data_IF_836212435764
#
_entry.id   IF_836212435764
#
_cell.length_a   1.000
_cell.length_b   1.000
_cell.length_c   1.000
_cell.angle_alpha   90.00
_cell.angle_beta   90.00
_cell.angle_gamma   90.00
#
_symmetry.space_group_name_H-M   'P 1'
#
loop_
_entity.id
_entity.type
_entity.pdbx_description
1 polymer ?
#
# COMPACT_ATOMS: atom_id res chain seq x y z
N UNK A 1 1.37 -7.41 13.07
CA UNK A 1 1.68 -8.82 12.32
C UNK A 1 1.53 -8.15 10.61
N UNK A 2 2.22 -8.49 9.86
CA UNK A 2 2.27 -8.18 8.10
C UNK A 2 1.45 -9.56 7.85
N UNK A 3 1.23 -9.33 6.55
CA UNK A 3 0.34 -10.62 6.42
C UNK A 3 0.66 -10.53 4.76
N UNK A 4 1.23 -9.50 3.88
CA UNK A 4 1.88 -9.33 2.51
C UNK A 4 3.07 -8.60 2.65
N UNK A 5 3.72 -9.00 1.01
CA UNK A 5 4.78 -7.44 1.10
C UNK A 5 4.22 -6.53 -0.20
N UNK A 6 4.40 -5.64 -0.33
CA UNK A 6 3.54 -4.80 -0.94
C UNK A 6 4.07 -4.84 -2.00
N UNK A 7 5.13 -5.29 -3.14
CA UNK A 7 5.51 -5.93 -4.59
C UNK A 7 4.73 -7.28 -5.16
N UNK A 8 3.85 -7.68 -4.08
CA UNK A 8 3.25 -9.64 -3.85
C UNK A 8 1.71 -9.04 -3.93
N UNK A 9 1.36 -7.70 -4.62
CA UNK A 9 -0.30 -7.95 -4.26
C UNK A 9 -0.07 -7.85 -5.85
N UNK A 10 -1.51 -8.83 -6.19
CA UNK A 10 -2.28 -9.47 -6.96
C UNK A 10 -3.70 -9.15 -7.05
N UNK A 11 -4.58 -9.47 -8.24
CA UNK A 11 -5.81 -9.15 -8.98
C UNK A 11 -6.65 -10.16 -7.59
N UNK A 12 -5.72 -11.43 -7.96
CA UNK A 12 -6.37 -12.60 -6.84
C UNK A 12 -6.75 -11.97 -5.00
N UNK A 13 -6.20 -11.06 -4.80
CA UNK A 13 -6.05 -10.84 -3.63
C UNK A 13 -7.55 -9.00 -3.20
N UNK A 14 -8.35 -9.34 -4.47
CA UNK A 14 -9.34 -8.55 -4.21
C UNK A 14 -10.72 -8.53 -3.12
N UNK A 15 -10.90 -7.85 -2.51
CA UNK A 15 -11.75 -8.08 -1.02
C UNK A 15 -11.40 -8.57 -0.63
N UNK A 16 -10.11 -8.74 0.08
CA UNK A 16 -9.66 -9.23 1.02
C UNK A 16 -9.06 -8.46 2.28
N UNK A 17 -9.33 -8.46 3.24
CA UNK A 17 -8.10 -7.91 4.28
C UNK A 17 -6.65 -7.75 4.60
N UNK A 18 -6.18 -6.89 4.21
CA UNK A 18 -4.33 -7.32 4.40
C UNK A 18 -3.77 -6.10 5.26
N UNK A 19 -2.55 -6.59 5.69
CA UNK A 19 -2.22 -5.80 6.85
C UNK A 19 -0.63 -5.61 5.71
N UNK A 20 -0.31 -4.48 5.70
CA UNK A 20 0.96 -4.08 5.22
C UNK A 20 1.75 -3.24 6.16
N UNK A 21 3.53 -3.80 5.92
CA UNK A 21 4.00 -2.59 6.49
C UNK A 21 5.33 -2.55 5.76
N UNK A 22 5.59 -1.06 6.00
CA UNK A 22 6.82 -0.18 4.63
C UNK A 22 6.92 0.86 5.50
N UNK A 23 7.89 1.50 4.59
CA UNK A 23 7.75 3.21 4.85
C UNK A 23 7.29 3.65 3.57
N UNK A 24 6.45 5.53 4.13
CA UNK A 24 6.01 6.38 3.03
C UNK A 24 6.91 6.25 2.32
N UNK A 25 6.86 6.52 1.28
CA UNK A 25 7.54 6.79 -0.25
C UNK A 25 7.58 7.90 -0.37
N UNK A 26 6.39 8.57 -0.67
CA UNK A 26 5.65 9.81 -0.81
C UNK A 26 4.09 9.58 -0.29
N UNK A 27 3.56 10.44 -0.20
CA UNK A 27 2.46 11.31 0.35
C UNK A 27 2.12 12.36 -0.34
N UNK A 28 0.74 12.18 -1.27
CA UNK A 28 0.17 12.83 -2.10
C UNK A 28 -1.72 13.73 -1.56
N UNK A 29 -1.62 14.60 -1.22
CA UNK A 29 -2.38 15.15 -0.82
C UNK A 29 -3.49 15.96 -1.68
N UNK A 30 -4.60 15.29 -2.26
CA UNK A 30 -5.78 16.46 -3.03
C UNK A 30 -6.84 16.58 -2.11
N UNK A 31 -6.93 17.13 -0.93
CA UNK A 31 -7.62 17.62 0.35
C UNK A 31 -8.71 16.58 0.62
N UNK A 32 -9.63 16.52 -0.24
CA UNK A 32 -10.82 15.00 0.05
C UNK A 32 -9.96 13.83 -0.06
N UNK A 33 -9.05 13.47 -0.59
CA UNK A 33 -8.18 12.01 -1.40
C UNK A 33 -6.94 12.40 -0.78
N UNK A 34 -6.77 11.10 -0.17
CA UNK A 34 -5.03 10.84 0.41
C UNK A 34 -4.46 9.91 -0.69
N UNK A 35 -3.33 10.06 -1.12
CA UNK A 35 -2.96 8.96 -1.63
C UNK A 35 -1.44 8.73 -1.07
N UNK A 36 -1.29 7.33 -0.32
CA UNK A 36 0.33 7.12 0.44
C UNK A 36 0.85 6.29 -0.83
N UNK A 37 1.49 6.43 -1.37
CA UNK A 37 3.02 5.33 -2.20
C UNK A 37 3.17 5.15 -1.25
N UNK A 38 3.73 3.78 -0.33
CA UNK A 38 4.46 2.96 0.89
C UNK A 38 5.01 1.84 -0.09
N UNK A 39 6.44 1.95 0.31
CA UNK A 39 7.41 1.00 -0.06
C UNK A 39 7.81 -0.10 1.18
N UNK A 40 8.15 -1.47 0.55
CA UNK A 40 9.15 -2.17 1.41
C UNK A 40 10.44 -2.77 0.35
N UNK A 41 10.90 -3.86 0.49
CA UNK A 41 11.77 -4.22 -0.17
C UNK A 41 11.37 -5.01 -1.25
N UNK A 42 10.21 -5.22 -1.55
CA UNK A 42 9.75 -6.08 -2.77
C UNK A 42 9.02 -5.22 -3.88
N UNK A 43 8.85 -3.43 -3.44
CA UNK A 43 8.10 -2.82 -4.41
C UNK A 43 7.15 -1.62 -3.61
N UNK A 44 6.85 -0.92 -4.47
CA UNK A 44 5.62 -0.19 -4.43
C UNK A 44 4.55 -0.02 -4.48
N UNK A 45 3.31 0.30 -3.38
CA UNK A 45 1.86 0.05 -3.62
C UNK A 45 1.40 1.27 -3.06
N UNK A 46 -0.05 1.39 -3.72
CA UNK A 46 -0.39 2.92 -3.43
C UNK A 46 -1.48 2.51 -2.82
N UNK A 47 -1.71 3.07 -1.02
CA UNK A 47 -3.05 3.02 -0.57
C UNK A 47 -3.51 4.40 -1.14
N UNK A 48 -4.92 4.56 -0.58
CA UNK A 48 -6.01 5.30 -1.00
C UNK A 48 -6.99 6.06 0.43
N UNK A 49 -6.67 6.69 0.76
CA UNK A 49 -7.71 7.16 2.33
C UNK A 49 -8.65 7.98 1.55
#
# INVERSE_FOLDING_TARGET
MRSHYCGQLETSLVNETITLCGWVNKRRDLGGLIFIDMRDRTGLVQVVF
#
